data_IF_801711008019
#
_entry.id   IF_801711008019
#
_cell.length_a   1.000
_cell.length_b   1.000
_cell.length_c   1.000
_cell.angle_alpha   90.00
_cell.angle_beta   90.00
_cell.angle_gamma   90.00
#
_symmetry.space_group_name_H-M   'P 1'
#
loop_
_entity.id
_entity.type
_entity.pdbx_description
1 polymer ?
#
# COMPACT_ATOMS: atom_id res chain seq x y z
N UNK A 1 17.35 13.96 18.49
CA UNK A 1 17.53 14.74 17.42
C UNK A 1 17.39 13.30 16.19
N UNK A 2 16.10 12.99 15.94
CA UNK A 2 16.06 11.83 15.00
C UNK A 2 17.23 12.15 13.47
N UNK A 3 17.57 11.74 12.93
CA UNK A 3 18.55 12.31 11.49
C UNK A 3 17.37 11.63 10.59
N UNK A 4 16.90 12.65 10.40
CA UNK A 4 15.66 12.73 9.08
C UNK A 4 16.79 12.57 8.54
N UNK A 5 16.72 11.46 7.51
CA UNK A 5 17.29 10.46 6.35
C UNK A 5 16.81 11.94 5.15
N UNK A 6 18.10 12.13 4.33
CA UNK A 6 18.13 13.54 3.51
C UNK A 6 17.00 13.09 2.76
N UNK A 7 16.03 14.47 2.46
CA UNK A 7 14.70 14.25 2.07
C UNK A 7 15.08 13.88 0.43
N UNK A 8 13.94 12.96 -0.34
CA UNK A 8 14.70 12.62 -1.87
C UNK A 8 13.15 13.34 -2.23
N UNK A 9 13.18 13.65 -3.36
CA UNK A 9 12.23 14.61 -3.70
C UNK A 9 11.29 13.26 -4.71
N UNK A 10 10.54 13.16 -4.03
CA UNK A 10 9.13 11.80 -4.59
C UNK A 10 9.11 12.24 -6.59
N UNK A 11 9.47 11.33 -7.01
CA UNK A 11 9.14 11.31 -8.32
C UNK A 11 7.38 10.77 -8.39
N UNK A 12 7.16 11.75 -9.58
CA UNK A 12 5.30 11.72 -10.14
C UNK A 12 5.22 10.78 -11.46
N UNK A 13 4.61 10.39 -11.74
CA UNK A 13 4.15 9.26 -12.68
C UNK A 13 2.77 9.48 -13.16
N UNK A 14 2.43 10.43 -14.59
CA UNK A 14 1.06 10.04 -14.76
C UNK A 14 0.63 8.81 -15.34
N UNK A 15 0.14 7.80 -14.96
CA UNK A 15 0.24 6.57 -15.09
C UNK A 15 -0.75 5.88 -16.29
N UNK A 16 -1.59 6.88 -15.96
CA UNK A 16 -2.59 6.89 -16.91
C UNK A 16 -3.64 8.33 -16.91
N UNK A 17 -4.15 8.51 -17.70
CA UNK A 17 -5.03 9.75 -17.77
C UNK A 17 -5.79 10.25 -16.58
N UNK A 18 -5.28 11.12 -15.64
CA UNK A 18 -5.64 11.60 -14.14
C UNK A 18 -5.19 10.43 -13.18
N UNK A 19 -4.27 9.57 -13.53
CA UNK A 19 -3.76 8.59 -12.29
C UNK A 19 -2.38 9.31 -12.43
N UNK A 20 -2.71 9.34 -10.96
CA UNK A 20 -0.82 9.55 -10.95
C UNK A 20 -0.27 8.51 -9.55
N UNK A 21 0.72 8.25 -10.20
CA UNK A 21 1.69 7.37 -8.92
C UNK A 21 2.58 8.61 -8.57
N UNK A 22 2.20 9.12 -6.91
CA UNK A 22 3.34 9.49 -6.27
C UNK A 22 4.64 8.37 -5.95
N UNK A 23 6.21 8.65 -6.18
CA UNK A 23 6.47 7.42 -5.98
C UNK A 23 7.70 8.28 -5.21
N UNK A 24 7.64 7.33 -3.59
CA UNK A 24 8.13 8.81 -2.32
C UNK A 24 9.79 7.92 -2.24
N UNK A 25 10.00 7.57 -2.85
CA UNK A 25 11.12 6.82 -3.18
C UNK A 25 11.99 5.07 -2.51
N UNK A 26 12.87 4.42 -2.56
CA UNK A 26 13.14 3.26 -2.73
C UNK A 26 14.48 3.70 -2.48
N UNK A 27 14.86 2.84 -0.95
CA UNK A 27 16.72 2.41 -0.86
C UNK A 27 17.64 1.49 -1.76
N UNK A 28 17.56 2.18 -2.54
CA UNK A 28 18.61 0.91 -3.53
C UNK A 28 19.29 0.58 -3.05
N UNK A 29 20.64 1.08 -1.65
CA UNK A 29 21.38 0.65 -0.97
C UNK A 29 21.33 -1.23 -0.78
N UNK A 30 22.18 -2.02 -1.77
CA UNK A 30 21.96 -3.06 -1.00
C UNK A 30 22.19 -3.43 0.02
N UNK A 31 21.40 -4.36 0.71
CA UNK A 31 20.91 -4.33 2.46
C UNK A 31 22.61 -5.34 3.24
N UNK A 32 22.65 -4.10 3.99
CA UNK A 32 23.71 -4.52 4.81
C UNK A 32 23.88 -5.80 5.04
N UNK A 33 24.89 -6.75 5.74
CA UNK A 33 24.62 -8.13 6.71
C UNK A 33 24.01 -7.88 7.53
N UNK A 34 23.00 -8.56 7.75
CA UNK A 34 22.04 -9.03 8.99
C UNK A 34 21.96 -7.74 9.99
N UNK A 35 23.38 -7.66 10.43
CA UNK A 35 23.46 -6.56 11.62
C UNK A 35 23.20 -5.21 11.15
N UNK A 36 22.48 -4.37 10.62
CA UNK A 36 22.51 -3.54 10.10
C UNK A 36 20.88 -3.57 9.51
N UNK A 37 19.90 -4.74 9.95
CA UNK A 37 18.44 -4.47 9.57
C UNK A 37 18.15 -3.08 10.33
N UNK A 38 17.09 -2.82 9.88
CA UNK A 38 17.06 -0.96 9.77
C UNK A 38 16.21 -1.12 11.19
N UNK A 39 16.83 0.11 11.98
CA UNK A 39 16.65 0.16 13.52
C UNK A 39 15.51 0.41 13.73
N UNK A 40 14.67 0.94 12.84
CA UNK A 40 13.10 1.24 12.82
C UNK A 40 12.62 0.68 11.90
N UNK A 41 10.88 0.58 11.52
CA UNK A 41 10.32 0.74 10.80
C UNK A 41 10.15 1.24 9.36
N UNK A 42 10.48 2.58 9.85
CA UNK A 42 10.19 3.49 8.76
C UNK A 42 11.30 3.02 7.45
N UNK A 43 12.36 2.73 7.92
CA UNK A 43 13.94 2.02 7.60
C UNK A 43 13.24 0.82 6.30
N UNK A 44 12.46 0.32 7.05
CA UNK A 44 12.32 -0.90 6.42
C UNK A 44 11.71 -0.95 5.31
N UNK A 45 10.24 -0.11 5.51
CA UNK A 45 9.32 0.31 4.36
C UNK A 45 10.38 1.22 3.39
N UNK A 46 10.67 2.37 3.57
CA UNK A 46 11.76 2.74 2.96
C UNK A 46 12.64 2.08 1.90
N UNK A 47 13.10 0.70 2.17
CA UNK A 47 13.61 -0.26 1.47
C UNK A 47 12.84 -0.84 0.60
N UNK A 48 11.46 -1.15 0.88
CA UNK A 48 10.99 -1.59 -0.11
C UNK A 48 10.27 -0.91 -1.27
N UNK A 49 10.36 0.75 -1.16
CA UNK A 49 9.89 1.69 -1.75
C UNK A 49 8.52 1.81 -1.62
N UNK A 50 8.15 3.28 -1.59
CA UNK A 50 6.39 3.63 -1.12
C UNK A 50 5.81 4.52 -2.32
N UNK A 51 4.71 4.02 -2.73
CA UNK A 51 3.84 4.41 -2.97
C UNK A 51 2.56 5.16 -2.76
N UNK A 52 2.28 6.71 -3.02
CA UNK A 52 0.55 7.31 -2.81
C UNK A 52 0.21 7.17 -4.29
N UNK A 53 -1.13 6.88 -4.59
CA UNK A 53 -1.68 7.15 -6.25
C UNK A 53 -2.40 8.72 -5.72
N UNK A 54 -2.71 9.17 -6.84
CA UNK A 54 -4.00 10.21 -7.10
C UNK A 54 -4.69 9.55 -7.82
N UNK A 55 -6.00 9.73 -7.92
CA UNK A 55 -7.16 9.83 -9.40
C UNK A 55 -7.74 11.05 -9.20
N UNK A 56 -7.99 11.51 -10.08
CA UNK A 56 -8.57 13.52 -10.14
C UNK A 56 -9.77 12.59 -11.33
N UNK A 57 -11.16 13.26 -10.90
CA UNK A 57 -11.91 13.11 -11.70
C UNK A 57 -13.14 14.26 -11.40
N UNK A 58 -14.01 14.73 -11.99
CA UNK A 58 -15.07 15.56 -11.46
C UNK A 58 -14.49 16.97 -10.97
N UNK A 59 -13.42 17.42 -10.82
CA UNK A 59 -12.85 18.13 -9.81
C UNK A 59 -12.74 17.87 -8.61
N UNK A 60 -12.40 16.92 -8.26
CA UNK A 60 -12.01 15.71 -6.99
C UNK A 60 -11.06 15.41 -7.04
N UNK A 61 -9.96 14.94 -6.34
CA UNK A 61 -8.54 14.35 -5.99
C UNK A 61 -9.02 13.34 -5.00
N UNK A 62 -8.90 12.49 -5.46
CA UNK A 62 -8.83 10.87 -4.24
C UNK A 62 -7.08 10.40 -4.37
N UNK A 63 -6.79 10.42 -2.87
CA UNK A 63 -5.76 10.02 -2.43
C UNK A 63 -5.65 8.63 -1.78
N UNK A 64 -4.87 7.32 -2.66
CA UNK A 64 -4.96 6.44 -1.89
C UNK A 64 -4.14 6.47 -1.27
N UNK A 65 -3.53 6.23 0.05
CA UNK A 65 -2.69 6.37 1.13
C UNK A 65 -1.92 7.45 1.27
N UNK A 66 -1.03 7.64 2.74
CA UNK A 66 -0.76 9.22 2.62
C UNK A 66 1.09 9.36 2.65
N UNK A 67 1.66 7.97 2.91
CA UNK A 67 3.05 7.54 2.89
C UNK A 67 3.46 7.52 4.66
N UNK A 68 4.58 7.34 4.46
CA UNK A 68 5.35 6.71 5.81
C UNK A 68 5.68 7.89 6.62
N UNK A 69 6.17 8.82 6.22
CA UNK A 69 6.28 10.20 7.02
C UNK A 69 5.51 11.31 6.81
N UNK A 70 5.48 11.97 8.00
CA UNK A 70 4.44 12.98 7.85
C UNK A 70 4.92 14.28 6.87
N UNK A 71 6.35 14.30 6.69
CA UNK A 71 6.58 15.51 5.47
C UNK A 71 6.22 14.52 4.59
N UNK A 72 6.28 13.35 3.71
CA UNK A 72 5.52 12.72 2.10
C UNK A 72 3.88 13.53 2.52
N UNK A 73 3.64 12.78 3.29
CA UNK A 73 1.98 13.48 3.86
C UNK A 73 1.72 15.23 3.27
N UNK A 74 2.60 15.46 4.02
CA UNK A 74 2.29 16.82 3.74
C UNK A 74 3.15 17.23 1.85
N UNK A 75 3.90 16.37 1.45
CA UNK A 75 4.19 17.22 0.33
C UNK A 75 3.07 16.33 -0.40
N UNK A 76 2.75 15.38 -0.67
CA UNK A 76 1.27 14.92 -1.40
C UNK A 76 0.20 15.69 -1.07
N UNK A 77 -0.21 16.39 -0.33
CA UNK A 77 -0.80 17.44 0.01
C UNK A 77 -0.71 18.59 -0.83
N UNK A 78 0.77 18.59 -0.54
CA UNK A 78 1.03 20.10 -1.26
C UNK A 78 1.09 20.24 -3.34
N UNK A 79 1.18 18.88 -3.07
CA UNK A 79 0.96 18.41 -5.00
C UNK A 79 -0.36 18.68 -5.05
N UNK A 80 -1.01 17.43 -4.65
CA UNK A 80 -2.26 18.12 -5.03
C UNK A 80 -3.45 19.06 -5.42
N UNK A 81 -2.60 20.17 -4.47
CA UNK A 81 -3.48 21.16 -3.99
C UNK A 81 -3.05 22.10 -5.41
N UNK A 82 -1.80 22.19 -5.62
CA UNK A 82 -0.47 23.24 -6.39
C UNK A 82 -0.35 23.06 -7.55
N UNK A 83 -0.36 21.45 -8.07
CA UNK A 83 -0.20 21.03 -9.31
C UNK A 83 -1.89 20.77 -9.81
N UNK A 84 -2.35 19.69 -9.17
CA UNK A 84 -3.73 19.31 -9.91
C UNK A 84 -5.03 20.31 -9.27
N UNK A 85 -4.92 21.42 -8.11
CA UNK A 85 -5.98 22.39 -8.51
C UNK A 85 -7.16 21.07 -8.11
N UNK A 86 -7.62 20.25 -7.37
CA UNK A 86 -9.16 19.74 -7.17
C UNK A 86 -9.81 20.86 -6.63
N UNK A 87 -11.34 21.05 -6.59
CA UNK A 87 -12.46 21.52 -5.58
C UNK A 87 -12.22 20.89 -4.64
N UNK A 88 -12.44 19.42 -4.39
CA UNK A 88 -12.32 18.75 -3.27
C UNK A 88 -11.08 17.18 -3.51
N UNK A 89 -10.82 17.30 -1.98
CA UNK A 89 -10.09 16.05 -2.16
C UNK A 89 -10.51 14.91 -0.95
N UNK A 90 -10.76 14.11 -1.40
CA UNK A 90 -10.64 12.19 -0.31
C UNK A 90 -9.36 11.75 -0.29
N UNK A 91 -9.24 11.30 0.58
CA UNK A 91 -8.13 10.29 0.97
C UNK A 91 -9.27 8.95 1.34
N UNK A 92 -8.52 7.66 0.82
CA UNK A 92 -8.55 6.55 1.26
C UNK A 92 -7.40 5.79 2.03
N UNK A 93 -7.50 5.30 3.16
CA UNK A 93 -6.46 4.17 3.77
C UNK A 93 -6.92 2.73 3.03
N UNK A 94 -5.99 2.03 2.52
CA UNK A 94 -6.16 1.05 2.20
C UNK A 94 -5.87 0.28 3.43
N UNK A 95 -5.36 0.33 4.45
CA UNK A 95 -5.09 -0.27 5.45
C UNK A 95 -4.47 0.33 6.76
N UNK A 96 -4.13 -0.68 7.77
CA UNK A 96 -4.07 0.36 9.26
C UNK A 96 -2.83 0.33 9.13
N UNK A 97 -1.45 -0.13 8.23
CA UNK A 97 -0.32 -0.44 8.51
C UNK A 97 0.17 1.55 8.81
N UNK A 98 1.59 1.56 9.23
CA UNK A 98 1.91 3.09 9.78
C UNK A 98 2.14 3.97 8.48
N UNK A 99 2.85 3.05 7.66
CA UNK A 99 3.52 3.58 6.15
C UNK A 99 2.48 4.14 5.26
N UNK A 100 0.97 3.91 5.20
CA UNK A 100 0.03 4.03 4.80
C UNK A 100 -0.89 5.26 5.19
N UNK A 101 -0.62 5.70 6.49
CA UNK A 101 -1.64 6.42 7.53
C UNK A 101 -0.57 7.38 7.92
N UNK A 102 0.25 8.01 7.91
CA UNK A 102 1.65 8.76 8.92
C UNK A 102 1.10 9.77 8.35
N UNK A 103 1.06 10.36 7.36
CA UNK A 103 -0.10 11.50 6.50
C UNK A 103 -0.73 12.10 6.47
N UNK A 104 -1.61 11.39 7.63
CA UNK A 104 -3.13 11.75 7.25
C UNK A 104 -3.70 12.87 8.60
N UNK A 105 -2.72 13.42 8.95
CA UNK A 105 -2.80 14.41 10.02
C UNK A 105 -2.59 15.42 9.11
N UNK A 106 -1.99 16.04 7.83
CA UNK A 106 -2.36 16.26 6.93
C UNK A 106 -3.44 16.86 5.61
N UNK A 107 -4.12 15.75 6.56
CA UNK A 107 -5.88 15.83 5.89
C UNK A 107 -6.79 15.61 6.71
N UNK A 108 -6.51 15.96 7.50
CA UNK A 108 -7.32 16.23 8.97
C UNK A 108 -8.65 16.56 8.48
N UNK A 109 -8.83 17.68 7.60
CA UNK A 109 -9.81 18.73 7.09
C UNK A 109 -10.62 18.01 5.71
N UNK A 110 -10.34 16.87 5.37
CA UNK A 110 -10.61 15.89 4.06
C UNK A 110 -11.47 14.69 4.49
N UNK A 111 -12.63 14.36 3.97
CA UNK A 111 -13.05 13.17 4.05
C UNK A 111 -11.64 12.23 3.92
N UNK A 112 -11.41 11.03 5.34
CA UNK A 112 -11.03 10.07 5.35
C UNK A 112 -11.27 8.62 5.19
N UNK A 113 -11.28 8.20 4.12
CA UNK A 113 -12.79 6.45 3.69
C UNK A 113 -11.29 5.48 4.35
N UNK A 114 -12.15 4.86 4.87
CA UNK A 114 -11.53 3.08 5.28
C UNK A 114 -12.47 1.97 5.87
N UNK A 115 -12.09 1.19 5.46
CA UNK A 115 -12.79 0.05 6.48
C UNK A 115 -13.24 0.34 7.31
N UNK A 116 -14.23 -0.33 8.17
CA UNK A 116 -14.60 0.14 10.04
C UNK A 116 -13.41 -0.74 10.54
N UNK A 117 -12.85 -2.07 10.10
CA UNK A 117 -11.63 -2.86 10.52
C UNK A 117 -10.39 -1.94 10.78
N UNK A 118 -10.26 -0.80 9.57
CA UNK A 118 -9.09 -0.27 9.81
C UNK A 118 -9.23 1.17 10.87
N UNK A 119 -10.29 1.65 10.75
CA UNK A 119 -10.84 2.69 11.74
C UNK A 119 -10.22 1.34 13.30
N UNK A 120 -10.93 0.43 13.44
CA UNK A 120 -11.22 0.29 14.82
C UNK A 120 -9.86 -0.38 15.41
N UNK A 121 -9.21 -0.74 14.46
CA UNK A 121 -7.64 -1.30 14.44
C UNK A 121 -6.63 -0.10 15.08
N UNK A 122 -6.85 0.99 14.29
CA UNK A 122 -5.99 2.31 14.44
C UNK A 122 -6.32 2.96 15.59
N UNK A 123 -7.95 2.72 15.85
CA UNK A 123 -8.27 3.54 17.33
C UNK A 123 -7.78 2.85 18.95
N UNK A 124 -7.87 1.19 17.94
CA UNK A 124 -7.18 0.66 19.63
C UNK A 124 -5.99 0.61 20.00
N UNK A 125 -4.57 0.93 18.83
CA UNK A 125 -3.07 0.83 18.49
C UNK A 125 -2.84 2.09 18.89
N UNK A 126 -4.38 3.77 18.97
CA UNK A 126 -3.34 4.77 19.09
C UNK A 126 -2.57 5.02 20.19
N UNK A 127 -2.84 5.02 21.30
CA UNK A 127 -1.57 5.21 22.19
C UNK A 127 -0.42 4.47 22.02
N UNK A 128 -0.37 3.23 21.73
CA UNK A 128 0.70 2.45 21.04
C UNK A 128 1.59 3.17 19.87
N UNK A 129 0.94 3.18 18.87
CA UNK A 129 1.45 4.34 17.72
C UNK A 129 1.83 5.67 18.27
N UNK A 130 1.10 6.02 18.98
CA UNK A 130 1.55 7.78 19.71
C UNK A 130 2.62 8.02 20.55
N UNK A 131 2.97 7.01 21.21
CA UNK A 131 3.94 6.73 21.93
C UNK A 131 4.69 6.08 21.57
N UNK A 132 5.42 5.68 20.28
CA UNK A 132 6.21 4.43 19.21
C UNK A 132 6.26 3.53 20.55
N UNK A 133 5.30 2.83 20.82
CA UNK A 133 5.43 1.91 21.78
C UNK A 133 4.64 0.30 21.36
N UNK A 134 4.27 0.61 19.53
CA UNK A 134 3.98 -0.36 18.80
C UNK A 134 5.10 -0.69 17.60
N UNK A 135 5.79 0.27 16.62
CA UNK A 135 6.91 -0.37 16.37
C UNK A 135 8.20 0.30 16.24
N UNK A 136 8.33 1.39 17.34
CA UNK A 136 9.16 2.24 17.43
C UNK A 136 9.34 3.32 17.05
N UNK A 137 10.15 4.24 17.11
CA UNK A 137 10.32 5.41 15.96
C UNK A 137 10.33 5.60 15.25
N UNK A 138 9.81 6.49 14.33
CA UNK A 138 9.00 7.77 15.12
C UNK A 138 7.88 7.24 15.60
N UNK A 139 7.15 8.13 16.22
CA UNK A 139 6.30 8.43 16.85
C UNK A 139 4.94 8.61 15.58
N UNK A 140 3.92 8.40 15.54
CA UNK A 140 2.76 9.05 14.45
C UNK A 140 1.51 9.46 15.79
N UNK A 141 1.56 10.45 14.79
CA UNK A 141 0.15 11.04 15.11
C UNK A 141 -1.04 10.44 14.48
N UNK A 142 -1.94 9.64 15.09
CA UNK A 142 -3.16 9.12 14.55
C UNK A 142 -4.00 10.38 14.36
N UNK A 143 -4.42 10.10 12.64
CA UNK A 143 -5.59 10.88 12.56
C UNK A 143 -6.56 9.84 11.29
N UNK A 144 -7.77 9.13 12.52
CA UNK A 144 -8.62 8.14 12.47
C UNK A 144 -9.50 8.48 11.09
N UNK A 145 -9.63 7.32 10.38
CA UNK A 145 -10.56 7.63 9.21
C UNK A 145 -12.35 8.20 9.95
N UNK A 146 -13.12 8.89 8.78
CA UNK A 146 -14.26 9.68 9.11
C UNK A 146 -14.95 9.31 8.46
N UNK A 147 -15.23 8.50 7.56
CA UNK A 147 -16.06 7.51 6.54
C UNK A 147 -15.63 6.23 6.98
N UNK A 148 -16.20 5.03 6.73
CA UNK A 148 -16.12 3.77 6.93
C UNK A 148 -17.61 3.40 6.46
N UNK A 149 -17.06 1.69 5.72
CA UNK A 149 -17.65 0.99 5.07
C UNK A 149 -17.13 -0.42 5.74
N UNK A 150 -18.11 -1.62 5.11
CA UNK A 150 -17.89 -2.51 5.57
C UNK A 150 -16.87 -3.54 4.66
N UNK A 151 -17.43 -3.55 3.24
CA UNK A 151 -16.53 -4.24 2.48
C UNK A 151 -16.51 -3.98 1.19
N UNK A 152 -17.75 -3.05 0.70
CA UNK A 152 -17.57 -2.69 -0.71
C UNK A 152 -17.96 -1.30 -0.11
N UNK A 153 -17.31 0.06 -1.45
CA UNK A 153 -18.03 1.41 -1.27
C UNK A 153 -17.73 1.39 -3.25
N UNK A 154 -18.34 2.20 -3.35
CA UNK A 154 -18.48 2.79 -5.30
C UNK A 154 -18.25 4.12 -4.84
N UNK A 155 -17.53 4.93 -5.04
CA UNK A 155 -16.87 6.24 -5.14
C UNK A 155 -17.57 6.97 -6.51
N UNK A 156 -17.86 7.80 -7.04
CA UNK A 156 -18.01 8.44 -8.58
C UNK A 156 -17.49 9.87 -8.76
N UNK A 157 -16.00 9.67 -9.38
CA UNK A 157 -15.47 10.69 -9.73
C UNK A 157 -15.86 11.64 -11.62
N UNK A 158 -16.36 12.09 -10.93
CA UNK A 158 -16.77 12.44 -12.42
C UNK A 158 -17.93 11.46 -13.48
N UNK A 159 -16.63 11.37 -14.81
CA UNK A 159 -17.27 9.78 -15.17
C UNK A 159 -16.59 8.87 -14.98
N UNK A 160 -15.43 8.87 -14.01
CA UNK A 160 -14.96 7.29 -13.55
C UNK A 160 -15.47 7.15 -12.34
N UNK A 161 -16.04 5.89 -12.14
CA UNK A 161 -16.47 5.01 -11.46
C UNK A 161 -15.15 3.85 -10.55
N UNK A 162 -15.24 4.15 -8.89
CA UNK A 162 -14.44 3.49 -8.52
C UNK A 162 -14.90 2.51 -7.73
N UNK A 163 -14.75 1.16 -7.30
CA UNK A 163 -14.83 0.21 -6.44
C UNK A 163 -13.71 -0.17 -5.60
N UNK A 164 -14.05 0.57 -4.55
CA UNK A 164 -13.93 -0.14 -3.50
C UNK A 164 -13.83 -1.17 -2.54
N UNK A 165 -12.83 -2.09 -2.80
CA UNK A 165 -12.85 -3.38 -2.49
C UNK A 165 -12.40 -3.85 -1.12
N UNK A 166 -12.93 -4.88 0.00
CA UNK A 166 -11.71 -5.35 1.12
C UNK A 166 -11.59 -6.45 0.55
N UNK A 167 -10.39 -7.18 1.47
CA UNK A 167 -9.64 -8.40 1.22
C UNK A 167 -9.08 -9.24 2.54
N UNK A 168 -9.36 -9.96 2.81
CA UNK A 168 -8.19 -10.38 4.04
C UNK A 168 -6.85 -11.08 3.39
N UNK A 169 -6.54 -9.95 2.74
CA UNK A 169 -4.96 -10.24 1.99
C UNK A 169 -4.15 -9.27 2.79
N UNK A 170 -2.96 -9.63 2.65
CA UNK A 170 -1.70 -8.97 3.58
C UNK A 170 -2.46 -8.77 5.33
N UNK A 171 -3.64 -7.57 5.45
CA UNK A 171 -4.21 -7.70 6.05
C UNK A 171 -5.52 -7.96 6.32
N UNK A 172 -6.17 -8.50 6.85
CA UNK A 172 -7.95 -7.93 7.25
C UNK A 172 -9.11 -6.82 6.90
N UNK A 173 -8.21 -6.00 7.11
CA UNK A 173 -8.90 -4.52 6.63
C UNK A 173 -8.16 -3.86 5.16
N UNK A 174 -7.35 -4.88 4.71
CA UNK A 174 -6.64 -4.13 3.20
C UNK A 174 -7.76 -3.83 2.49
N UNK A 175 -8.32 -2.78 1.31
CA UNK A 175 -8.39 -2.32 0.87
C UNK A 175 -8.12 -2.10 -1.00
N UNK A 176 -8.31 -2.39 -1.99
CA UNK A 176 -8.31 -2.86 -3.38
C UNK A 176 -9.26 -1.28 -4.15
N UNK A 177 -8.35 -0.42 -4.96
CA UNK A 177 -9.73 0.51 -5.53
C UNK A 177 -9.29 -0.34 -7.61
N UNK A 178 -10.54 -0.52 -7.60
CA UNK A 178 -10.69 -0.78 -9.07
C UNK A 178 -11.35 0.52 -9.75
N UNK A 179 -10.92 0.65 -11.04
CA UNK A 179 -11.09 1.60 -11.71
C UNK A 179 -12.01 0.87 -12.64
N UNK A 180 -13.39 1.02 -12.59
CA UNK A 180 -14.33 0.11 -13.22
C UNK A 180 -14.10 0.34 -14.65
N UNK A 181 -14.36 -0.49 -15.59
CA UNK A 181 -14.20 -0.50 -17.22
C UNK A 181 -12.91 -0.02 -17.84
N UNK A 182 -11.94 0.33 -16.86
CA UNK A 182 -10.40 0.74 -17.19
C UNK A 182 -9.38 -0.92 -17.30
N UNK A 183 -9.71 -1.45 -16.62
CA UNK A 183 -8.39 -3.14 -16.41
C UNK A 183 -7.70 -2.52 -15.20
N UNK A 184 -7.87 -1.59 -14.67
CA UNK A 184 -6.85 -0.87 -13.65
C UNK A 184 -7.40 -1.41 -12.28
N UNK A 185 -6.57 -1.82 -11.24
CA UNK A 185 -6.75 -2.24 -10.07
C UNK A 185 -5.53 -1.41 -9.25
N UNK A 186 -5.51 -0.78 -7.91
CA UNK A 186 -4.81 0.12 -7.54
C UNK A 186 -4.45 -1.23 -5.91
N UNK A 187 -3.34 -1.75 -5.77
CA UNK A 187 -3.75 -2.98 -4.97
C UNK A 187 -2.99 -2.48 -3.38
N UNK A 188 -2.68 -1.88 -3.35
CA UNK A 188 -1.63 -1.83 -1.98
C UNK A 188 -0.69 -2.96 -1.57
N UNK A 189 -0.49 -3.21 -0.78
CA UNK A 189 0.19 -4.42 -0.15
C UNK A 189 -0.92 -5.59 -0.43
N UNK A 190 -2.09 -5.57 -1.19
CA UNK A 190 -2.33 -7.13 -1.51
C UNK A 190 -1.14 -8.01 -2.43
N UNK A 191 -0.41 -7.58 -3.31
CA UNK A 191 0.40 -7.82 -4.30
C UNK A 191 1.77 -6.70 -3.80
N UNK A 192 2.88 -7.39 -3.84
CA UNK A 192 4.22 -6.27 -3.89
C UNK A 192 5.06 -7.22 -4.51
N UNK A 193 5.82 -5.77 -4.97
CA UNK A 193 7.41 -6.36 -5.75
C UNK A 193 8.75 -6.44 -4.56
N UNK A 194 8.09 -6.41 -3.52
CA UNK A 194 9.29 -6.89 -2.95
C UNK A 194 8.70 -8.70 -2.22
N UNK A 195 9.54 -9.10 -1.24
CA UNK A 195 9.00 -9.89 -0.41
C UNK A 195 8.56 -9.38 0.55
N UNK A 196 7.02 -10.10 0.13
CA UNK A 196 6.00 -10.11 0.87
C UNK A 196 6.06 -10.45 2.89
N UNK A 197 6.22 -10.00 3.76
CA UNK A 197 6.56 -10.01 5.15
C UNK A 197 4.76 -10.93 5.66
N UNK A 198 4.97 -11.83 5.64
CA UNK A 198 4.09 -12.96 6.41
C UNK A 198 4.39 -13.33 7.86
N UNK A 199 3.98 -12.67 8.56
CA UNK A 199 3.91 -12.41 10.02
C UNK A 199 2.93 -13.89 10.76
N UNK A 200 1.50 -14.49 9.94
CA UNK A 200 0.65 -15.34 10.00
C UNK A 200 0.55 -16.48 9.44
N UNK A 201 1.41 -17.26 9.52
CA UNK A 201 1.45 -18.62 8.60
C UNK A 201 0.13 -19.41 8.68
N UNK A 202 -0.58 -19.45 9.61
CA UNK A 202 -2.01 -20.32 9.68
C UNK A 202 -2.68 -19.36 8.54
N UNK A 203 -2.75 -17.97 8.22
CA UNK A 203 -3.50 -17.14 7.09
C UNK A 203 -2.99 -17.48 5.86
N UNK A 204 -1.91 -18.35 5.12
CA UNK A 204 -1.96 -18.63 3.83
C UNK A 204 -2.54 -19.48 3.08
N UNK A 205 -3.75 -19.96 3.26
CA UNK A 205 -5.10 -20.63 3.13
C UNK A 205 -6.13 -19.51 2.84
N UNK A 206 -5.75 -18.72 3.72
CA UNK A 206 -6.88 -17.67 3.34
C UNK A 206 -6.60 -16.69 2.21
N UNK A 207 -5.65 -16.47 2.43
CA UNK A 207 -4.54 -15.55 0.89
C UNK A 207 -4.88 -15.90 -0.32
N UNK A 208 -4.29 -17.53 -0.43
CA UNK A 208 -4.86 -18.63 -1.53
C UNK A 208 -6.42 -18.12 -2.42
N UNK A 209 -7.52 -17.75 -1.22
CA UNK A 209 -8.90 -18.10 -1.69
C UNK A 209 -8.81 -16.42 -2.00
N UNK A 210 -8.37 -15.62 -1.20
CA UNK A 210 -8.10 -14.26 -1.56
C UNK A 210 -7.20 -13.65 -2.66
N UNK A 211 -6.27 -14.13 -3.76
CA UNK A 211 -5.70 -13.95 -4.82
C UNK A 211 -7.05 -14.52 -5.81
N UNK A 212 -7.26 -15.81 -5.60
CA UNK A 212 -8.29 -16.30 -6.19
C UNK A 212 -9.41 -15.30 -6.33
N UNK A 213 -9.92 -14.54 -5.40
CA UNK A 213 -10.74 -13.61 -5.73
C UNK A 213 -10.28 -12.37 -6.36
N UNK A 214 -9.13 -11.91 -6.32
CA UNK A 214 -8.59 -11.12 -6.67
C UNK A 214 -8.35 -11.03 -8.35
N UNK A 215 -8.15 -12.30 -9.15
CA UNK A 215 -8.05 -12.70 -10.09
C UNK A 215 -9.44 -12.64 -10.96
N UNK A 216 -10.29 -13.24 -9.87
CA UNK A 216 -11.80 -13.07 -10.21
C UNK A 216 -12.40 -11.63 -10.51
N UNK A 217 -11.70 -10.70 -10.56
CA UNK A 217 -11.74 -9.37 -11.04
C UNK A 217 -11.54 -8.98 -12.44
N UNK A 218 -10.83 -9.69 -13.24
CA UNK A 218 -10.48 -9.74 -14.49
C UNK A 218 -9.72 -8.33 -14.60
N UNK A 219 -9.12 -7.59 -13.75
CA UNK A 219 -8.28 -6.47 -14.21
C UNK A 219 -6.96 -6.80 -14.66
N UNK A 220 -6.58 -5.91 -15.69
CA UNK A 220 -5.52 -6.29 -16.25
C UNK A 220 -4.08 -6.19 -16.18
N UNK A 221 -4.32 -4.91 -15.40
CA UNK A 221 -3.00 -4.08 -14.49
C UNK A 221 -3.43 -4.02 -12.95
N UNK A 222 -2.59 -3.80 -12.45
CA UNK A 222 -2.35 -3.74 -10.93
C UNK A 222 -1.06 -3.07 -10.89
N UNK A 223 -1.44 -2.04 -9.89
CA UNK A 223 -0.49 -1.13 -9.29
C UNK A 223 -0.23 -1.02 -7.40
N UNK A 224 1.02 -1.93 -6.87
CA UNK A 224 1.08 -1.91 -5.63
C UNK A 224 1.27 -0.57 -4.95
N UNK A 225 1.25 -0.73 -3.74
CA UNK A 225 2.10 0.64 -2.83
C UNK A 225 3.73 0.13 -2.84
N UNK A 226 3.95 -0.92 -2.57
CA UNK A 226 5.33 -1.91 -2.78
C UNK A 226 5.70 -2.13 -3.63
N UNK A 227 6.16 -1.26 -4.71
CA UNK A 227 6.57 -2.09 -6.41
C UNK A 227 7.84 -1.10 -6.79
N UNK A 228 8.53 -1.90 -7.85
CA UNK A 228 9.56 -1.65 -9.06
C UNK A 228 9.02 -0.11 -9.55
N UNK A 229 10.12 1.25 -9.30
CA UNK A 229 9.47 2.46 -10.02
C UNK A 229 9.27 2.65 -11.53
N UNK A 230 10.06 1.64 -11.92
CA UNK A 230 10.14 1.19 -13.74
C UNK A 230 9.40 0.39 -13.93
N UNK A 231 8.45 -0.36 -13.71
CA UNK A 231 7.57 -1.13 -13.54
C UNK A 231 6.53 -0.38 -13.77
N UNK A 232 6.25 0.35 -12.99
CA UNK A 232 5.50 1.45 -12.55
C UNK A 232 4.99 2.49 -13.34
N UNK A 233 5.81 3.24 -14.01
CA UNK A 233 6.04 3.96 -14.72
C UNK A 233 5.33 3.33 -16.37
N UNK A 234 5.67 2.49 -16.61
CA UNK A 234 6.03 1.72 -18.10
C UNK A 234 4.27 0.45 -17.82
N UNK A 235 3.59 0.78 -16.92
CA UNK A 235 2.09 0.41 -17.17
C UNK A 235 2.12 -0.59 -16.08
N UNK A 236 2.63 -0.94 -15.25
CA UNK A 236 2.87 -1.23 -13.85
C UNK A 236 2.44 -3.36 -14.80
N UNK A 237 1.96 -3.65 -13.45
CA UNK A 237 2.37 -5.08 -13.22
C UNK A 237 0.97 -5.78 -13.83
N UNK A 238 1.26 -6.79 -14.51
CA UNK A 238 0.10 -7.96 -15.52
C UNK A 238 -0.13 -8.92 -14.49
N UNK A 239 -1.53 -9.61 -14.83
CA UNK A 239 -2.07 -10.89 -13.98
C UNK A 239 -0.88 -12.14 -13.47
N UNK A 240 0.32 -12.18 -14.19
CA UNK A 240 1.51 -13.08 -13.67
C UNK A 240 1.49 -12.13 -12.34
N UNK A 241 1.38 -11.19 -12.25
CA UNK A 241 1.98 -10.52 -10.53
C UNK A 241 1.37 -11.64 -9.64
N UNK A 242 -0.11 -11.83 -9.65
CA UNK A 242 -1.00 -12.72 -8.87
C UNK A 242 -0.51 -14.04 -8.41
N UNK A 243 0.04 -14.85 -9.96
CA UNK A 243 0.87 -15.67 -10.12
C UNK A 243 1.73 -15.84 -9.43
N UNK A 244 2.86 -15.10 -9.27
CA UNK A 244 3.81 -14.89 -8.53
C UNK A 244 3.62 -14.84 -6.78
N UNK A 245 2.75 -14.06 -6.70
CA UNK A 245 2.13 -14.08 -5.29
C UNK A 245 1.67 -15.44 -4.79
N UNK A 246 1.12 -16.07 -5.96
CA UNK A 246 0.60 -17.71 -5.07
C UNK A 246 1.58 -18.67 -5.10
N UNK A 247 2.61 -18.47 -5.79
CA UNK A 247 3.73 -19.58 -6.02
C UNK A 247 4.72 -19.38 -4.51
N UNK A 248 4.89 -17.91 -4.33
CA UNK A 248 5.46 -17.64 -3.16
C UNK A 248 4.83 -18.38 -1.86
N UNK A 249 3.08 -18.00 -1.71
CA UNK A 249 2.65 -18.48 -0.33
C UNK A 249 2.47 -20.42 -0.48
N UNK A 250 2.69 -21.01 -1.88
CA UNK A 250 2.66 -22.10 -1.75
C UNK A 250 4.08 -22.69 -1.38
N UNK A 251 5.05 -21.74 -1.31
CA UNK A 251 6.63 -22.32 -1.25
C UNK A 251 6.73 -21.82 0.65
N UNK A 252 6.07 -20.84 1.35
CA UNK A 252 6.13 -20.43 2.48
C UNK A 252 4.99 -21.70 2.92
N UNK A 253 4.22 -22.35 2.48
CA UNK A 253 3.25 -22.95 3.13
C UNK A 253 4.19 -24.74 3.06
N UNK A 254 4.85 -25.06 2.19
CA UNK A 254 5.94 -26.37 2.25
C UNK A 254 7.22 -26.41 3.11
N UNK A 255 7.59 -25.22 3.48
CA UNK A 255 8.38 -24.54 4.05
C UNK A 255 8.01 -25.11 5.57
N UNK A 256 6.95 -24.22 6.05
CA UNK A 256 5.93 -24.25 7.24
C UNK A 256 5.56 -25.60 7.04
N UNK A 257 5.21 -26.52 6.40
CA UNK A 257 4.79 -27.78 7.01
C UNK A 257 6.40 -29.21 6.98
N UNK A 258 7.35 -28.62 6.88
CA UNK A 258 8.47 -29.37 6.47
C UNK A 258 8.91 -30.24 5.33
N UNK A 259 8.37 -29.72 3.94
CA UNK A 259 8.42 -30.29 2.91
C UNK A 259 9.52 -29.57 2.25
N UNK A 260 9.37 -28.58 2.46
CA UNK A 260 10.72 -27.91 1.69
C UNK A 260 11.72 -26.92 2.86
N UNK A 261 13.22 -27.16 2.15
CA UNK A 261 13.80 -26.47 3.46
C UNK A 261 13.68 -24.96 3.71
N UNK A 262 13.68 -24.18 5.30
CA UNK A 262 14.07 -22.98 5.52
C UNK A 262 14.63 -22.24 5.23
N UNK A 263 15.65 -22.56 4.22
CA UNK A 263 16.67 -22.01 3.26
C UNK A 263 16.80 -22.04 1.83
N UNK A 264 15.26 -22.32 1.63
CA UNK A 264 14.70 -22.13 0.04
C UNK A 264 15.11 -20.87 -0.32
N UNK A 265 15.86 -20.64 -1.44
CA UNK A 265 16.12 -19.40 -1.97
C UNK A 265 14.87 -19.03 -2.80
N UNK A 266 14.61 -17.65 -2.86
CA UNK A 266 13.47 -16.80 -3.27
C UNK A 266 13.59 -17.27 -4.86
N UNK A 267 13.94 -16.97 -5.70
CA UNK A 267 13.93 -17.29 -6.96
C UNK A 267 13.43 -19.05 -7.18
N UNK A 268 13.73 -19.88 -6.59
CA UNK A 268 13.12 -21.28 -6.13
C UNK A 268 11.63 -21.26 -5.58
N UNK A 269 11.49 -20.21 -4.72
CA UNK A 269 9.70 -20.17 -4.71
C UNK A 269 8.74 -19.34 -5.59
N UNK A 270 9.23 -18.46 -6.32
CA UNK A 270 9.11 -17.83 -7.58
C UNK A 270 9.03 -18.14 -9.18
N UNK A 271 9.97 -19.68 -9.70
CA UNK A 271 10.36 -19.89 -10.40
C UNK A 271 9.69 -20.51 -11.60
N UNK A 272 8.22 -20.22 -11.46
CA UNK A 272 6.74 -20.39 -12.67
C UNK A 272 6.47 -19.15 -12.72
N UNK A 273 6.65 -18.23 -11.84
CA UNK A 273 5.97 -16.52 -12.21
C UNK A 273 5.76 -16.13 -13.09
#
# INVERSE_FOLDING_TARGET
>A
MLCERPWVQPEVYEIASGLYCLYLGRDVTPPSPVSDIATNWVDLDWKWGVCSYVIVGGGTALVFDTGVYSSQGMWIRSFVERELRPKRILVVNSHWHLDHVSGNAHFADCPIIATMRCRDTLSALQDKIESASLWGEPAVSVVLPNITFADELRIQLGRRSLHLRRFDLHTPDSVLIELEGEGICLCSDMLEDTVPFVTEFDKIPVFARELSRLRGLGCDVFYPCHGNPHVIENGGYGPSFIDAMEEYYCSLEKIGSGEAPASLPLEECIAHA
#
